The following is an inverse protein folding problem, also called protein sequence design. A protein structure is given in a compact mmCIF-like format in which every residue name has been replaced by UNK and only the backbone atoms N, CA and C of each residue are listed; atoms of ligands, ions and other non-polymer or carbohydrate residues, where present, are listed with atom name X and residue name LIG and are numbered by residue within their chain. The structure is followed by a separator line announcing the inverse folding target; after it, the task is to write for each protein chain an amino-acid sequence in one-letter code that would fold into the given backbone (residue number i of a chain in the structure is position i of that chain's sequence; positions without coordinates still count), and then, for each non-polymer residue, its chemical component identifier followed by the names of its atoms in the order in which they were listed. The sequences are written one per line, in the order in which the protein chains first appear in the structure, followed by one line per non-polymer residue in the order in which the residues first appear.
data_IF_253229617758
#
_entry.id   IF_253229617758
#
_cell.length_a   1.000
_cell.length_b   1.000
_cell.length_c   1.000
_cell.angle_alpha   90.00
_cell.angle_beta   90.00
_cell.angle_gamma   90.00
#
_symmetry.space_group_name_H-M   'P 1'
#
loop_
_entity.id
_entity.type
_entity.pdbx_description
1 polymer ?
#
# COMPACT_ATOMS: atom_id res chain seq x y z
N UNK A 1 -12.06 -15.54 19.69
CA UNK A 1 -11.06 -15.78 19.85
C UNK A 1 -9.68 -15.37 18.45
N UNK A 2 -8.47 -15.31 19.05
CA UNK A 2 -7.58 -15.33 18.10
C UNK A 2 -7.43 -15.54 16.50
N UNK A 3 -8.55 -17.05 16.50
CA UNK A 3 -8.53 -17.83 15.71
C UNK A 3 -10.01 -16.75 14.43
N UNK A 4 -10.64 -16.58 14.97
CA UNK A 4 -11.50 -15.47 13.92
C UNK A 4 -10.79 -13.88 13.72
N UNK A 5 -9.40 -13.29 14.50
CA UNK A 5 -8.73 -12.32 13.82
C UNK A 5 -7.90 -12.89 12.75
N UNK A 6 -6.95 -14.10 12.80
CA UNK A 6 -6.44 -14.27 11.94
C UNK A 6 -6.95 -14.40 10.82
N UNK A 7 -8.24 -15.16 10.38
CA UNK A 7 -9.03 -15.36 9.27
C UNK A 7 -9.67 -14.13 8.55
N UNK A 8 -9.98 -13.15 9.50
CA UNK A 8 -10.63 -12.02 8.65
C UNK A 8 -9.50 -11.42 8.00
N UNK A 9 -8.09 -11.12 9.23
CA UNK A 9 -6.50 -10.98 8.30
C UNK A 9 -6.56 -11.40 7.39
N UNK A 10 -6.51 -12.99 7.00
CA UNK A 10 -6.33 -13.10 5.52
C UNK A 10 -7.08 -13.05 4.72
N UNK A 11 -8.59 -12.66 4.72
CA UNK A 11 -9.79 -12.61 3.61
C UNK A 11 -9.37 -10.93 3.46
N UNK A 12 -9.09 -9.96 4.49
CA UNK A 12 -8.80 -8.69 4.09
C UNK A 12 -7.44 -8.70 3.09
N UNK A 13 -6.73 -9.23 3.65
CA UNK A 13 -5.34 -9.01 2.46
C UNK A 13 -5.70 -9.78 1.33
N UNK A 14 -6.37 -10.88 1.14
CA UNK A 14 -7.26 -11.11 -0.09
C UNK A 14 -7.70 -10.01 -0.97
N UNK A 15 -8.58 -9.39 -0.25
CA UNK A 15 -9.25 -8.41 -1.03
C UNK A 15 -8.00 -7.06 -1.22
N UNK A 16 -7.05 -7.00 -0.55
CA UNK A 16 -6.34 -5.98 -0.76
C UNK A 16 -5.08 -6.14 -1.88
N UNK A 17 -4.88 -7.59 -2.56
CA UNK A 17 -3.54 -7.79 -2.98
C UNK A 17 -3.90 -8.19 -4.07
N UNK A 18 -5.29 -8.60 -4.39
CA UNK A 18 -5.91 -9.29 -5.72
C UNK A 18 -5.70 -11.13 -5.82
N UNK A 19 -5.39 -11.44 -4.77
CA UNK A 19 -4.37 -13.18 -4.32
C UNK A 19 -5.49 -14.32 -4.30
N UNK A 20 -4.56 -15.15 -4.28
CA UNK A 20 -5.25 -16.57 -4.24
C UNK A 20 -5.29 -17.00 -2.79
N UNK A 21 -5.98 -18.04 -2.18
CA UNK A 21 -6.14 -18.39 -1.26
C UNK A 21 -4.52 -19.27 -0.87
N UNK A 22 -3.96 -19.92 -2.03
CA UNK A 22 -2.48 -20.14 -2.05
C UNK A 22 -1.61 -19.43 -1.71
N UNK A 23 -1.63 -17.84 -2.14
CA UNK A 23 -1.17 -16.65 -1.95
C UNK A 23 -1.78 -15.41 -1.34
N UNK A 24 -2.45 -15.89 0.00
CA UNK A 24 -2.91 -14.74 0.78
C UNK A 24 -2.42 -13.29 0.48
N UNK A 25 -0.84 -13.19 0.86
CA UNK A 25 -0.37 -12.05 0.51
C UNK A 25 -0.07 -11.53 -0.74
N UNK A 26 0.01 -11.92 -1.71
CA UNK A 26 0.21 -11.35 -3.42
C UNK A 26 1.87 -11.13 -3.33
N UNK A 27 2.11 -10.07 -3.64
CA UNK A 27 3.29 -9.73 -3.89
C UNK A 27 4.26 -8.98 -2.47
N UNK A 28 2.94 -8.65 -1.34
CA UNK A 28 2.66 -8.14 -0.46
C UNK A 28 4.19 -9.08 0.62
N UNK A 29 5.25 -8.41 1.09
CA UNK A 29 6.25 -8.88 2.28
C UNK A 29 5.18 -8.66 3.84
N UNK A 30 4.95 -9.55 4.21
CA UNK A 30 3.92 -9.49 5.53
C UNK A 30 4.78 -10.01 6.73
N UNK A 31 6.27 -9.97 6.49
CA UNK A 31 7.07 -10.98 7.50
C UNK A 31 7.69 -12.13 7.21
N UNK A 32 7.37 -12.41 6.31
CA UNK A 32 7.90 -13.97 5.94
C UNK A 32 9.46 -14.53 5.81
N UNK A 33 10.11 -13.09 5.84
CA UNK A 33 11.64 -13.35 5.23
C UNK A 33 12.32 -13.04 6.31
N UNK A 34 11.69 -12.66 7.55
CA UNK A 34 12.09 -12.84 8.92
C UNK A 34 11.73 -13.74 9.98
N UNK A 35 11.33 -14.76 9.70
CA UNK A 35 10.50 -16.16 10.46
C UNK A 35 11.85 -16.68 11.02
N UNK A 36 12.91 -16.36 11.04
CA UNK A 36 13.86 -17.01 11.56
C UNK A 36 14.19 -15.94 12.84
N UNK A 37 14.31 -14.81 12.44
CA UNK A 37 14.62 -14.10 13.47
C UNK A 37 13.07 -13.21 14.30
N UNK A 38 12.19 -13.44 13.83
CA UNK A 38 10.59 -12.67 14.40
C UNK A 38 9.68 -13.25 14.24
N UNK A 39 9.63 -15.46 14.44
CA UNK A 39 8.38 -16.21 14.20
C UNK A 39 6.90 -15.55 14.05
N UNK A 40 6.74 -14.54 14.95
CA UNK A 40 5.29 -14.39 14.89
C UNK A 40 5.45 -12.64 14.54
N UNK A 41 6.32 -12.02 13.87
CA UNK A 41 5.68 -11.00 12.80
C UNK A 41 4.43 -11.42 12.00
N UNK A 42 4.50 -12.43 10.96
CA UNK A 42 3.45 -12.65 10.78
C UNK A 42 2.12 -12.37 10.76
N UNK A 43 1.85 -12.82 11.95
CA UNK A 43 1.15 -13.44 13.36
C UNK A 43 0.30 -12.21 13.59
N UNK A 44 0.89 -11.34 13.88
CA UNK A 44 1.49 -9.70 14.34
C UNK A 44 0.46 -9.22 12.96
N UNK A 45 1.12 -8.91 12.13
CA UNK A 45 0.60 -8.56 10.63
C UNK A 45 -0.49 -8.85 10.48
N UNK A 46 -0.69 -10.13 9.78
CA UNK A 46 -2.23 -11.18 9.70
C UNK A 46 -2.80 -10.52 10.79
N UNK A 47 -3.31 -10.85 12.17
CA UNK A 47 -4.20 -10.75 12.90
C UNK A 47 -4.30 -9.20 13.40
N UNK A 48 -3.22 -8.50 13.72
CA UNK A 48 -3.31 -6.65 13.58
C UNK A 48 -3.60 -6.31 12.78
N UNK A 49 -2.88 -5.76 12.44
CA UNK A 49 -2.74 -4.61 11.12
C UNK A 49 -4.09 -5.40 9.74
N UNK A 50 -3.89 -6.69 9.28
CA UNK A 50 -5.27 -6.64 8.67
C UNK A 50 -6.63 -6.85 9.15
N UNK A 51 -6.58 -7.85 10.19
CA UNK A 51 -7.65 -8.16 11.20
C UNK A 51 -8.74 -7.26 12.21
N UNK A 52 -7.76 -6.44 12.66
CA UNK A 52 -8.11 -5.96 13.48
C UNK A 52 -8.03 -4.09 12.97
N UNK A 53 -7.27 -3.62 12.19
CA UNK A 53 -7.15 -2.37 11.83
C UNK A 53 -7.84 -2.00 10.27
N UNK A 54 -7.11 -3.21 9.21
CA UNK A 54 -7.73 -2.45 7.59
C UNK A 54 -9.31 -3.34 7.75
N UNK A 55 -9.68 -4.10 8.71
CA UNK A 55 -11.10 -4.31 8.32
C UNK A 55 -11.93 -3.52 9.24
N UNK A 56 -11.40 -2.25 9.88
CA UNK A 56 -12.06 -1.66 10.11
C UNK A 56 -13.24 -0.76 9.59
N UNK A 57 -14.74 -0.35 9.87
CA UNK A 57 -15.33 0.58 9.07
C UNK A 57 -14.96 1.84 8.84
N UNK A 58 -15.38 2.58 7.91
CA UNK A 58 -15.62 4.12 8.02
C UNK A 58 -14.33 4.72 6.58
N UNK A 59 -13.69 3.68 6.16
CA UNK A 59 -12.48 4.31 4.67
C UNK A 59 -12.91 2.69 3.92
N UNK A 60 -13.06 2.92 2.63
CA UNK A 60 -13.00 1.92 1.05
C UNK A 60 -11.38 1.44 1.50
N UNK A 61 -11.30 0.56 1.15
CA UNK A 61 -9.79 -0.20 0.14
C UNK A 61 -8.61 1.19 -0.19
N UNK A 62 -9.51 1.66 -1.43
CA UNK A 62 -8.46 2.71 -1.95
C UNK A 62 -7.94 3.92 -0.90
N UNK A 63 -8.99 4.02 -0.03
CA UNK A 63 -8.63 5.49 0.88
C UNK A 63 -7.57 4.83 1.93
N UNK A 64 -7.77 3.70 2.31
CA UNK A 64 -6.83 2.52 3.19
C UNK A 64 -5.86 2.97 2.54
N UNK A 65 -5.29 2.19 1.56
CA UNK A 65 -3.66 2.57 0.56
C UNK A 65 -3.50 3.48 0.73
N UNK A 66 -4.30 4.70 0.09
CA UNK A 66 -3.83 5.75 0.14
C UNK A 66 -3.22 6.56 1.25
N UNK A 67 -4.39 6.75 2.78
CA UNK A 67 -3.67 6.88 3.78
C UNK A 67 -2.25 6.62 3.97
N UNK A 68 -1.76 4.95 4.07
CA UNK A 68 -1.03 4.47 4.02
C UNK A 68 -0.07 5.23 3.18
N UNK A 69 -0.31 5.42 2.02
CA UNK A 69 1.27 6.07 1.12
C UNK A 69 1.22 7.45 1.51
N UNK A 70 0.27 7.91 1.69
CA UNK A 70 0.22 9.34 2.63
C UNK A 70 1.71 9.33 3.78
N UNK A 71 1.06 8.12 4.66
CA UNK A 71 1.99 7.98 5.66
C UNK A 71 3.56 8.31 5.23
N UNK A 72 3.82 6.90 4.36
CA UNK A 72 5.04 6.64 3.88
C UNK A 72 5.57 7.62 3.44
N UNK A 73 4.98 8.61 2.83
CA UNK A 73 6.07 9.83 1.84
C UNK A 73 6.15 10.84 2.92
N UNK A 74 5.27 10.77 3.97
CA UNK A 74 5.48 11.99 5.42
C UNK A 74 6.41 10.88 6.12
N UNK A 75 6.73 10.10 6.07
CA UNK A 75 8.20 9.23 6.85
C UNK A 75 9.62 9.37 6.14
N UNK A 76 9.22 9.35 5.03
CA UNK A 76 10.31 8.89 4.08
C UNK A 76 10.42 7.60 4.14
N UNK A 77 9.99 6.69 4.37
CA UNK A 77 10.05 4.74 4.21
C UNK A 77 9.66 4.23 3.19
N UNK A 78 10.65 3.15 3.01
CA UNK A 78 10.99 2.20 1.92
C UNK A 78 9.93 1.59 1.40
N UNK A 79 8.62 1.45 2.29
CA UNK A 79 7.14 0.49 2.27
C UNK A 79 6.56 0.80 1.47
N UNK A 80 6.52 2.26 0.86
CA UNK A 80 6.04 2.72 -0.35
C UNK A 80 5.96 2.23 -1.59
N UNK A 81 6.59 1.52 -2.00
CA UNK A 81 6.88 0.68 -3.22
C UNK A 81 5.57 -0.38 -3.57
N UNK A 82 5.55 -1.09 -2.32
CA UNK A 82 4.68 -2.06 -2.27
C UNK A 82 3.18 -1.41 -2.09
N UNK A 83 3.35 -0.60 -1.12
CA UNK A 83 1.69 0.22 -0.99
C UNK A 83 1.11 0.82 -2.45
N UNK A 84 2.33 1.31 -3.26
CA UNK A 84 1.39 1.63 -4.67
C UNK A 84 0.96 0.59 -5.35
N UNK A 85 2.02 -0.32 -5.64
CA UNK A 85 1.46 -1.98 -6.18
C UNK A 85 -0.09 -2.16 -5.63
N UNK A 86 -0.16 -2.31 -4.27
CA UNK A 86 -1.50 -2.75 -3.63
C UNK A 86 -2.26 -1.21 -3.79
N UNK A 87 -2.19 -0.42 -4.14
CA UNK A 87 -2.51 0.80 -4.71
C UNK A 87 -3.21 0.73 -5.70
N UNK A 88 -2.56 -0.27 -6.29
CA UNK A 88 -2.85 -0.60 -8.21
C UNK A 88 -3.82 -1.45 -8.04
N UNK A 89 -3.85 -2.72 -7.49
CA UNK A 89 -4.62 -3.64 -7.08
C UNK A 89 -5.64 -3.66 -6.78
N UNK A 90 -6.10 -2.30 -5.56
CA UNK A 90 -7.63 -1.92 -5.26
C UNK A 90 -8.04 -0.96 -5.98
N UNK A 91 -7.73 -0.92 -7.20
CA UNK A 91 -8.04 0.31 -8.48
C UNK A 91 -8.05 1.44 -8.27
N UNK A 92 -6.83 2.32 -7.44
CA UNK A 92 -6.16 3.58 -7.01
C UNK A 92 -5.48 3.75 -8.96
N UNK A 93 -6.45 4.94 -9.43
CA UNK A 93 -5.32 5.52 -11.02
C UNK A 93 -3.84 5.64 -10.72
N UNK A 94 -3.12 5.44 -11.75
CA UNK A 94 -1.68 6.70 -11.68
C UNK A 94 -2.08 8.08 -10.85
N UNK A 95 -3.35 8.91 -11.46
CA UNK A 95 -3.55 10.39 -11.54
C UNK A 95 -3.77 10.47 -9.60
N UNK A 96 -4.54 9.42 -9.35
CA UNK A 96 -5.40 9.51 -8.22
C UNK A 96 -3.72 9.64 -6.91
N UNK A 97 -2.57 8.55 -7.25
CA UNK A 97 -1.50 8.29 -6.27
C UNK A 97 -0.62 9.47 -6.54
N UNK A 98 -0.41 9.95 -7.33
CA UNK A 98 0.87 11.10 -8.44
C UNK A 98 -0.41 12.62 -7.82
N UNK A 99 -1.74 12.40 -7.47
CA UNK A 99 -2.09 13.93 -7.37
C UNK A 99 -2.21 13.90 -5.53
N UNK A 100 -1.60 12.70 -5.32
CA UNK A 100 -1.96 12.75 -3.22
C UNK A 100 -0.65 12.66 -3.39
N UNK A 101 0.41 12.38 -3.77
CA UNK A 101 1.93 12.44 -3.52
C UNK A 101 2.20 14.26 -3.60
N UNK A 102 1.67 14.49 -4.66
CA UNK A 102 1.95 15.90 -4.97
C UNK A 102 1.39 16.86 -4.19
N UNK A 103 0.10 16.38 -3.67
CA UNK A 103 -0.46 17.47 -2.48
C UNK A 103 0.28 17.55 -0.98
N UNK A 104 1.41 16.13 -1.59
CA UNK A 104 1.88 16.65 0.20
C UNK A 104 3.25 17.85 0.22
N UNK A 105 3.63 18.55 -0.69
CA UNK A 105 4.56 19.39 -0.92
C UNK A 105 4.72 19.98 0.09
N UNK A 106 3.28 21.25 0.18
CA UNK A 106 3.36 22.09 1.52
C UNK A 106 3.61 21.39 2.69
N UNK A 107 3.38 19.73 3.15
CA UNK A 107 3.75 19.19 4.29
C UNK A 107 4.63 18.21 4.80
N UNK A 108 5.26 17.72 3.83
CA UNK A 108 6.66 17.16 3.73
C UNK A 108 7.78 17.81 3.04
N UNK A 109 7.49 18.91 2.12
CA UNK A 109 8.86 19.62 1.17
C UNK A 109 9.08 18.83 0.19
N UNK A 110 9.72 19.42 -0.91
CA UNK A 110 9.64 18.35 -2.19
C UNK A 110 10.76 17.44 -2.41
N UNK A 111 12.01 16.96 -0.50
CA UNK A 111 12.71 16.00 -1.19
C UNK A 111 11.29 14.92 -0.48
N UNK A 112 10.97 14.70 -0.12
CA UNK A 112 10.05 13.48 0.42
C UNK A 112 9.14 12.95 -0.91
N UNK A 113 8.63 14.01 -1.68
CA UNK A 113 7.84 14.39 -2.45
C UNK A 113 9.08 13.72 -4.22
N UNK A 114 10.40 14.04 -4.15
CA UNK A 114 10.45 13.82 -5.32
C UNK A 114 11.26 12.50 -5.08
N UNK A 115 11.03 11.54 -3.96
CA UNK A 115 11.85 10.36 -3.58
C UNK A 115 10.62 9.18 -4.07
N UNK A 116 9.31 10.23 -3.39
CA UNK A 116 8.16 9.18 -3.87
C UNK A 116 7.88 8.99 -5.02
N UNK A 117 8.15 10.49 -5.86
CA UNK A 117 7.51 9.99 -7.52
C UNK A 117 8.89 9.41 -8.29
N UNK A 118 9.47 9.29 -7.91
CA UNK A 118 10.93 8.54 -8.45
C UNK A 118 10.15 6.43 -7.89
N UNK A 119 9.87 6.84 -6.90
CA UNK A 119 9.16 5.23 -6.50
C UNK A 119 8.08 4.98 -7.41
N UNK A 120 7.11 5.49 -7.43
CA UNK A 120 5.90 5.43 -8.43
C UNK A 120 5.83 5.27 -9.88
N UNK A 121 6.88 6.34 -11.02
CA UNK A 121 7.43 6.07 -11.67
C UNK A 121 8.23 4.59 -12.31
N UNK A 122 9.09 4.06 -10.86
CA UNK A 122 9.20 2.61 -11.28
C UNK A 122 8.03 1.72 -11.17
N UNK A 123 7.31 1.91 -10.16
CA UNK A 123 5.98 0.83 -10.42
C UNK A 123 5.05 1.34 -11.33
N UNK A 124 5.03 2.16 -11.41
CA UNK A 124 4.29 1.81 -12.62
C UNK A 124 4.88 1.53 -14.57
N UNK A 125 6.15 2.03 -14.26
CA UNK A 125 6.75 1.29 -15.52
C UNK A 125 6.77 0.03 -15.41
N UNK A 126 6.70 -0.91 -14.53
CA UNK A 126 7.05 -2.34 -13.86
C UNK A 126 5.37 -2.73 -13.83
N UNK A 127 4.62 -2.33 -13.73
CA UNK A 127 2.91 -2.42 -13.96
C UNK A 127 2.26 -2.19 -15.36
N UNK A 128 3.58 -2.17 -16.05
CA UNK A 128 3.11 -1.16 -17.61
C UNK A 128 1.27 -0.17 -17.90
N UNK A 129 1.73 0.67 -16.99
CA UNK A 129 0.63 1.89 -16.78
C UNK A 129 0.83 2.65 -17.06
N UNK A 130 0.37 3.62 -18.02
CA UNK A 130 0.57 4.71 -19.06
C UNK A 130 0.05 6.08 -17.83
N UNK A 131 1.12 6.75 -17.96
CA UNK A 131 0.69 8.16 -16.88
C UNK A 131 -0.47 9.12 -18.06
N UNK A 132 -1.53 9.37 -18.01
CA UNK A 132 -2.22 10.58 -18.63
C UNK A 132 -1.16 11.72 -18.28
N UNK A 133 -0.69 12.24 -19.81
CA UNK A 133 -0.11 13.58 -19.42
C UNK A 133 -1.08 14.53 -19.50
N UNK A 134 -1.02 15.62 -18.09
CA UNK A 134 -1.79 16.50 -18.22
C UNK A 134 -1.14 17.27 -19.01
N UNK A 135 -1.79 17.78 -20.34
CA UNK A 135 -1.69 19.05 -21.23
C UNK A 135 -1.59 20.04 -20.36
N UNK A 136 -0.43 21.02 -20.24
CA UNK A 136 -1.05 21.94 -20.03
C UNK A 136 -1.93 22.81 -20.95
N UNK A 137 -3.01 22.78 -20.92
CA UNK A 137 -3.46 23.86 -20.81
C UNK A 137 -3.68 25.49 -20.65
N UNK A 138 -2.47 25.97 -21.86
CA UNK A 138 -2.28 27.20 -21.90
C UNK A 138 -3.13 28.60 -20.90
#
# INVERSE_FOLDING_TARGET
MAEDRYQRGLEKLMELTLSSEDNPAGEMEIGDSFKDVAPDLTKYVVEFAFGDIYSRPGLDNKQKVLTTITALVAQGKPQIQMHIKTGLDVGLTPDEIIGCIMHLIPYTGFPSVLNALSVAQTVFKERGVSITKIEDDK
#
